data_IF_237875129528
#
_entry.id   IF_237875129528
#
_cell.length_a   1.000
_cell.length_b   1.000
_cell.length_c   1.000
_cell.angle_alpha   90.00
_cell.angle_beta   90.00
_cell.angle_gamma   90.00
#
_symmetry.space_group_name_H-M   'P 1'
#
loop_
_entity.id
_entity.type
_entity.pdbx_description
1 polymer ?
#
# COMPACT_ATOMS: atom_id res chain seq x y z
N UNK A 1 -11.95 -27.52 -12.86
CA UNK A 1 -12.83 -26.40 -12.39
C UNK A 1 -12.23 -25.11 -11.69
N UNK A 2 -11.82 -26.21 -10.36
CA UNK A 2 -10.92 -25.05 -9.80
C UNK A 2 -9.93 -23.49 -9.94
N UNK A 3 -9.04 -24.48 -11.29
CA UNK A 3 -7.28 -23.87 -11.67
C UNK A 3 -8.63 -22.48 -12.63
N UNK A 4 -9.47 -23.21 -13.22
CA UNK A 4 -10.19 -22.11 -14.42
C UNK A 4 -11.16 -20.64 -13.41
N UNK A 5 -11.38 -21.03 -12.34
CA UNK A 5 -12.38 -20.36 -11.35
C UNK A 5 -11.15 -19.64 -10.39
N UNK A 6 -9.71 -19.63 -10.22
CA UNK A 6 -8.54 -18.98 -10.19
C UNK A 6 -8.42 -18.45 -11.00
N UNK A 7 -8.05 -18.31 -12.44
CA UNK A 7 -7.56 -17.75 -13.08
C UNK A 7 -8.46 -16.35 -13.77
N UNK A 8 -10.09 -16.74 -13.40
CA UNK A 8 -11.08 -16.07 -13.74
C UNK A 8 -10.92 -14.90 -12.72
N UNK A 9 -10.89 -15.16 -11.39
CA UNK A 9 -10.66 -14.57 -9.94
C UNK A 9 -9.86 -13.35 -10.35
N UNK A 10 -8.26 -13.83 -11.06
CA UNK A 10 -7.01 -12.90 -10.66
C UNK A 10 -7.65 -11.65 -12.17
N UNK A 11 -7.62 -12.47 -13.50
CA UNK A 11 -8.19 -11.83 -14.56
C UNK A 11 -9.22 -10.62 -13.70
N UNK A 12 -10.38 -11.19 -13.45
CA UNK A 12 -11.16 -10.07 -12.38
C UNK A 12 -10.46 -8.57 -11.99
N UNK A 13 -9.70 -9.12 -10.71
CA UNK A 13 -8.86 -8.44 -10.20
C UNK A 13 -8.22 -7.58 -10.93
N UNK A 14 -7.15 -7.85 -12.12
CA UNK A 14 -6.69 -7.23 -12.87
C UNK A 14 -7.55 -6.04 -13.46
N UNK A 15 -8.68 -6.25 -14.03
CA UNK A 15 -9.14 -4.96 -14.60
C UNK A 15 -9.94 -3.93 -13.48
N UNK A 16 -10.49 -4.51 -12.57
CA UNK A 16 -10.86 -4.45 -11.46
C UNK A 16 -9.99 -2.66 -10.72
N UNK A 17 -8.63 -3.02 -10.53
CA UNK A 17 -7.27 -2.48 -10.54
C UNK A 17 -6.68 -1.41 -11.68
N UNK A 18 -7.25 -2.02 -13.01
CA UNK A 18 -6.85 -1.38 -13.90
C UNK A 18 -7.63 -0.14 -13.89
N UNK A 19 -9.10 -0.42 -13.20
CA UNK A 19 -10.26 0.65 -13.50
C UNK A 19 -10.03 1.36 -12.51
N UNK A 20 -9.23 1.38 -11.38
CA UNK A 20 -8.95 2.10 -10.28
C UNK A 20 -8.05 2.88 -10.09
N UNK A 21 -7.01 2.52 -10.98
CA UNK A 21 -5.52 2.71 -11.38
C UNK A 21 -5.75 4.32 -11.98
N UNK A 22 -6.53 3.97 -13.10
CA UNK A 22 -7.13 5.32 -13.99
C UNK A 22 -7.96 6.07 -13.34
N UNK A 23 -8.60 6.67 -12.59
CA UNK A 23 -8.95 6.91 -11.77
C UNK A 23 -8.19 7.88 -10.88
N UNK A 24 -7.25 7.12 -10.21
CA UNK A 24 -5.99 7.96 -9.32
C UNK A 24 -5.16 8.78 -10.14
N UNK A 25 -4.64 7.81 -11.49
CA UNK A 25 -3.77 7.95 -11.86
C UNK A 25 -4.06 8.08 -13.47
N UNK A 26 -4.49 8.79 -14.34
CA UNK A 26 -5.08 8.22 -15.48
C UNK A 26 -4.25 8.97 -16.47
N UNK A 27 -4.25 7.64 -17.57
CA UNK A 27 -3.05 7.86 -18.80
C UNK A 27 -4.22 6.99 -20.20
N UNK A 28 -3.45 7.42 -21.22
CA UNK A 28 -3.88 7.25 -22.27
C UNK A 28 -4.91 7.65 -22.84
N UNK A 29 -5.68 8.71 -22.09
CA UNK A 29 -6.66 9.89 -22.57
C UNK A 29 -6.37 10.79 -23.20
N UNK A 30 -7.53 11.93 -23.88
CA UNK A 30 -7.39 13.14 -23.88
C UNK A 30 -9.00 13.93 -23.51
N UNK A 31 -8.83 15.49 -22.97
CA UNK A 31 -10.18 15.34 -23.07
C UNK A 31 -10.97 16.15 -23.82
N UNK A 32 -12.25 15.69 -24.60
CA UNK A 32 -12.76 16.24 -25.33
C UNK A 32 -14.15 16.84 -24.99
N UNK A 33 -14.52 18.05 -25.23
CA UNK A 33 -16.02 18.35 -24.76
C UNK A 33 -15.82 18.71 -23.36
N UNK A 34 -15.23 18.36 -22.89
CA UNK A 34 -15.24 18.05 -21.33
C UNK A 34 -15.36 16.34 -21.08
N UNK A 35 -14.92 15.75 -21.56
CA UNK A 35 -15.57 14.41 -21.23
C UNK A 35 -13.81 13.37 -21.48
N UNK A 36 -13.52 12.76 -20.62
CA UNK A 36 -12.29 11.64 -20.98
C UNK A 36 -13.15 11.09 -22.04
N UNK A 37 -12.03 10.84 -23.05
CA UNK A 37 -12.49 9.39 -23.92
C UNK A 37 -10.63 9.11 -24.27
N UNK A 38 -11.04 7.39 -24.00
CA UNK A 38 -9.37 7.17 -23.96
C UNK A 38 -8.79 7.11 -25.33
N UNK A 39 -7.88 7.21 -25.51
CA UNK A 39 -7.10 7.10 -26.70
C UNK A 39 -5.97 6.15 -27.26
N UNK A 40 -5.54 5.45 -26.22
CA UNK A 40 -4.30 4.15 -25.63
C UNK A 40 -4.78 3.49 -24.96
N UNK A 41 -5.48 2.66 -24.85
CA UNK A 41 -6.07 1.11 -24.47
C UNK A 41 -5.10 0.48 -23.72
N UNK A 42 -3.68 0.46 -24.55
CA UNK A 42 -2.39 -0.18 -24.03
C UNK A 42 -1.73 0.85 -22.73
N UNK A 43 -2.03 1.85 -22.91
CA UNK A 43 -1.30 3.09 -21.63
C UNK A 43 -1.80 2.44 -20.51
N UNK A 44 -3.67 2.55 -20.93
CA UNK A 44 -4.19 2.03 -20.01
C UNK A 44 -3.93 0.91 -19.26
N UNK A 45 -4.04 -0.23 -19.78
CA UNK A 45 -3.78 -1.53 -19.02
C UNK A 45 -2.53 -1.83 -18.83
N UNK A 46 -1.30 -1.00 -19.28
CA UNK A 46 0.20 -1.18 -18.45
C UNK A 46 0.23 0.24 -17.57
N UNK A 47 -0.88 0.68 -17.48
CA UNK A 47 -0.33 1.88 -16.07
C UNK A 47 0.55 1.13 -15.16
N UNK A 48 1.17 1.73 -14.65
CA UNK A 48 2.56 1.40 -13.53
C UNK A 48 1.73 1.22 -12.18
N UNK A 49 0.98 2.15 -11.46
CA UNK A 49 -0.02 2.00 -10.84
C UNK A 49 -0.78 0.97 -10.60
N UNK A 50 -1.48 0.71 -12.37
CA UNK A 50 -1.97 -0.62 -12.38
C UNK A 50 -1.30 -2.22 -11.82
N UNK A 51 -0.39 -2.16 -12.43
CA UNK A 51 0.40 -3.91 -12.00
C UNK A 51 1.28 -3.48 -10.59
N UNK A 52 1.89 -2.22 -10.06
CA UNK A 52 2.11 -2.35 -8.68
C UNK A 52 1.33 -2.77 -7.85
N UNK A 53 -0.34 -2.52 -8.12
CA UNK A 53 -1.51 -3.05 -7.06
C UNK A 53 -1.67 -4.47 -7.17
N UNK A 54 -1.63 -4.68 -8.79
CA UNK A 54 -1.72 -6.21 -9.07
C UNK A 54 -1.43 -7.31 -8.23
N UNK A 55 0.49 -7.02 -8.38
CA UNK A 55 0.95 -7.62 -7.74
C UNK A 55 1.04 -7.73 -6.19
N UNK A 56 0.84 -6.45 -5.79
CA UNK A 56 0.55 -6.30 -4.25
C UNK A 56 -0.23 -7.05 -3.79
N UNK A 57 -1.80 -7.02 -4.35
CA UNK A 57 -2.95 -7.34 -4.26
C UNK A 57 -2.83 -9.01 -4.22
N UNK A 58 -2.03 -9.62 -5.24
CA UNK A 58 -1.80 -10.90 -5.45
C UNK A 58 -0.99 -11.67 -4.36
N UNK A 59 -0.11 -10.77 -4.12
CA UNK A 59 0.86 -11.49 -2.88
C UNK A 59 0.29 -11.48 -1.78
N UNK A 60 -0.51 -10.49 -1.13
CA UNK A 60 -1.52 -10.20 0.28
C UNK A 60 -2.78 -11.32 -0.26
N UNK A 61 -3.40 -12.03 -1.18
CA UNK A 61 -3.82 -12.84 -1.49
C UNK A 61 -3.70 -14.36 -1.29
N UNK A 62 -2.40 -14.78 -1.75
CA UNK A 62 -1.78 -15.55 -1.42
C UNK A 62 -1.23 -15.31 0.08
N UNK A 63 -0.60 -14.49 1.08
CA UNK A 63 -0.36 -14.55 2.39
C UNK A 63 -1.42 -14.64 2.91
N UNK A 64 -3.29 -14.47 3.02
CA UNK A 64 -4.31 -15.06 3.48
C UNK A 64 -4.74 -16.24 3.03
N UNK A 65 -4.12 -16.97 1.77
CA UNK A 65 -4.81 -17.96 1.90
C UNK A 65 -4.02 -19.35 2.03
N UNK A 66 -2.33 -18.91 2.44
CA UNK A 66 -1.17 -19.49 3.15
C UNK A 66 -1.33 -19.43 4.78
N UNK A 67 -1.83 -18.78 5.33
CA UNK A 67 -2.02 -18.58 6.68
C UNK A 67 -3.40 -18.69 6.94
N UNK A 68 -4.38 -19.03 6.70
CA UNK A 68 -5.67 -19.79 6.76
C UNK A 68 -5.44 -21.31 6.67
N UNK A 69 -4.72 -21.54 5.34
CA UNK A 69 -4.54 -23.45 5.42
C UNK A 69 -3.47 -23.66 6.72
N UNK A 70 -2.50 -22.29 7.18
CA UNK A 70 -1.50 -22.96 7.86
C UNK A 70 -2.50 -23.02 9.16
N UNK A 71 -3.31 -21.98 9.80
CA UNK A 71 -4.03 -22.13 10.47
C UNK A 71 -4.77 -23.38 11.05
N UNK A 72 -5.72 -23.71 9.97
CA UNK A 72 -6.16 -24.93 9.72
C UNK A 72 -5.40 -26.16 10.29
N UNK A 73 -4.50 -26.07 9.37
CA UNK A 73 -3.44 -27.32 9.79
C UNK A 73 -2.81 -27.62 11.11
N UNK A 74 -2.62 -26.57 11.61
CA UNK A 74 -2.20 -26.01 12.81
C UNK A 74 -2.97 -26.97 14.11
N UNK A 75 -4.23 -26.44 13.84
CA UNK A 75 -5.32 -27.02 14.73
C UNK A 75 -5.78 -28.39 14.86
N UNK A 76 -5.93 -29.28 13.35
CA UNK A 76 -5.81 -30.53 12.96
C UNK A 76 -4.27 -30.94 14.08
N UNK A 77 -3.52 -30.81 13.87
CA UNK A 77 -2.05 -31.73 14.25
C UNK A 77 -1.90 -31.54 15.87
N UNK A 78 -2.27 -30.06 16.37
CA UNK A 78 -2.57 -30.03 17.52
C UNK A 78 -3.60 -31.19 18.25
N UNK A 79 -4.18 -31.81 17.73
CA UNK A 79 -5.62 -33.49 17.99
C UNK A 79 -4.91 -34.51 17.66
N UNK A 80 -3.50 -34.41 17.17
CA UNK A 80 -3.08 -35.52 16.57
C UNK A 80 -3.26 -35.84 15.23
N UNK A 81 -4.12 -35.41 14.24
CA UNK A 81 -4.14 -35.32 12.38
C UNK A 81 -2.85 -35.49 11.87
N UNK A 82 -1.97 -36.27 12.34
CA UNK A 82 -0.19 -36.28 11.70
C UNK A 82 -0.63 -36.01 10.30
N UNK A 83 -1.68 -36.14 9.17
CA UNK A 83 -2.12 -36.21 7.73
C UNK A 83 -2.19 -35.00 7.38
N UNK A 84 -1.98 -34.08 8.18
CA UNK A 84 -2.09 -32.09 8.07
C UNK A 84 -0.59 -31.48 7.67
N UNK A 85 0.31 -32.75 8.36
CA UNK A 85 1.71 -32.08 8.11
C UNK A 85 2.41 -31.64 7.50
N UNK A 86 1.73 -31.72 5.83
CA UNK A 86 2.09 -31.94 4.68
C UNK A 86 1.43 -30.35 4.14
N UNK A 87 0.55 -30.13 4.29
CA UNK A 87 -0.56 -29.04 4.11
C UNK A 87 0.28 -27.93 5.11
N UNK A 88 0.47 -28.55 6.76
CA UNK A 88 1.34 -27.11 7.80
C UNK A 88 2.91 -26.76 6.94
N UNK A 89 3.25 -27.97 6.26
CA UNK A 89 4.70 -27.43 5.93
C UNK A 89 4.60 -26.16 4.22
N UNK A 90 3.77 -27.11 3.50
CA UNK A 90 3.55 -26.58 2.39
C UNK A 90 2.74 -25.13 2.42
N UNK A 91 1.78 -24.96 3.23
CA UNK A 91 1.24 -23.10 3.67
C UNK A 91 2.24 -22.47 4.10
N UNK A 92 2.87 -23.50 5.51
CA UNK A 92 4.04 -22.51 6.11
C UNK A 92 4.96 -21.43 5.36
N UNK A 93 5.38 -22.75 4.04
CA UNK A 93 6.68 -22.38 3.41
C UNK A 93 6.16 -21.38 2.18
N UNK A 94 4.59 -21.39 1.58
CA UNK A 94 4.24 -20.33 0.74
C UNK A 94 4.26 -19.19 1.57
N UNK A 95 3.01 -19.36 2.57
CA UNK A 95 2.92 -18.33 3.58
C UNK A 95 4.48 -16.91 3.79
N UNK A 96 5.45 -17.84 4.29
CA UNK A 96 6.43 -16.95 4.20
C UNK A 96 6.81 -16.54 2.68
N UNK A 97 7.26 -16.84 1.99
CA UNK A 97 7.57 -16.61 0.39
C UNK A 97 6.49 -15.83 0.13
N UNK A 98 5.20 -15.62 0.19
CA UNK A 98 4.33 -14.39 -0.01
C UNK A 98 4.08 -13.15 0.34
N UNK A 99 4.57 -13.65 2.01
CA UNK A 99 5.00 -12.49 2.91
C UNK A 99 6.24 -11.55 2.78
N UNK A 100 7.40 -11.92 2.34
CA UNK A 100 8.16 -11.53 1.93
C UNK A 100 8.56 -10.78 0.02
N UNK A 101 6.88 -10.98 -0.50
CA UNK A 101 6.79 -10.35 -1.78
C UNK A 101 5.77 -9.82 -1.20
N UNK A 102 4.54 -9.55 -0.74
CA UNK A 102 3.95 -8.86 -0.29
C UNK A 102 4.75 -7.13 0.11
N UNK A 103 5.81 -7.42 1.08
CA UNK A 103 6.55 -6.22 1.73
C UNK A 103 7.34 -5.55 0.27
N UNK A 104 8.07 -6.53 -0.57
CA UNK A 104 8.86 -6.44 -1.46
C UNK A 104 7.89 -5.04 -2.48
N UNK A 105 6.61 -5.49 -3.21
CA UNK A 105 5.93 -4.52 -3.92
C UNK A 105 5.20 -3.79 -3.02
N UNK A 106 5.22 -4.09 -1.62
CA UNK A 106 4.72 -2.56 -0.89
C UNK A 106 5.06 -1.16 -0.57
N UNK A 107 6.83 -1.70 -0.69
CA UNK A 107 7.91 -0.73 -0.90
C UNK A 107 8.01 -0.01 -1.91
N UNK A 108 7.56 -1.14 -3.09
CA UNK A 108 7.69 -0.10 -4.99
C UNK A 108 6.63 0.51 -4.64
N UNK A 109 5.23 -0.33 -4.14
CA UNK A 109 3.97 0.78 -4.43
C UNK A 109 4.10 2.24 -3.70
N UNK A 110 4.71 2.31 -2.26
CA UNK A 110 4.80 3.13 -1.18
C UNK A 110 5.58 4.17 -1.73
N UNK A 111 6.35 3.70 -2.90
CA UNK A 111 7.64 4.74 -3.63
C UNK A 111 6.82 5.56 -4.91
N UNK A 112 5.97 4.52 -5.50
CA UNK A 112 5.23 5.04 -6.51
C UNK A 112 4.07 6.52 -6.26
N UNK A 113 3.64 5.51 -4.96
CA UNK A 113 2.36 6.73 -4.27
C UNK A 113 3.18 7.83 -3.93
N UNK A 114 4.03 7.81 -3.12
CA UNK A 114 5.07 9.19 -2.99
C UNK A 114 5.12 10.26 -4.39
N UNK A 115 5.32 9.52 -5.31
CA UNK A 115 5.46 10.58 -6.58
C UNK A 115 4.31 10.83 -7.15
N UNK A 116 3.39 9.91 -7.36
CA UNK A 116 1.61 10.45 -7.99
C UNK A 116 0.78 11.00 -7.03
N UNK A 117 0.79 10.47 -5.57
CA UNK A 117 -0.11 11.13 -4.76
C UNK A 117 0.74 11.99 -3.37
N UNK A 118 1.89 12.55 -3.49
CA UNK A 118 2.32 13.09 -2.26
C UNK A 118 1.83 13.09 -1.03
N UNK A 119 0.19 13.82 -1.29
CA UNK A 119 -0.66 14.25 -0.08
C UNK A 119 -0.73 12.52 0.65
N UNK A 120 -1.11 11.71 0.22
CA UNK A 120 -1.71 10.32 0.82
C UNK A 120 -0.27 9.72 1.28
N UNK A 121 0.89 10.02 0.56
CA UNK A 121 2.14 9.42 1.31
C UNK A 121 2.67 10.11 2.59
N UNK A 122 2.23 11.50 2.53
CA UNK A 122 2.82 12.25 3.54
C UNK A 122 1.58 11.99 4.61
N UNK A 123 0.18 11.74 4.50
CA UNK A 123 -0.81 11.19 5.38
C UNK A 123 -0.15 9.60 5.81
N UNK A 124 -0.26 8.93 5.09
CA UNK A 124 0.31 7.80 5.73
C UNK A 124 1.31 7.55 6.52
N UNK A 125 2.24 8.26 6.42
CA UNK A 125 3.53 8.51 7.09
C UNK A 125 3.49 9.88 8.31
N UNK A 126 2.03 10.01 8.13
CA UNK A 126 2.11 11.49 9.53
C UNK A 126 2.63 12.32 9.75
N UNK A 127 3.29 12.76 8.48
CA UNK A 127 4.64 14.03 8.03
C UNK A 127 4.03 15.28 8.13
N UNK A 128 3.98 16.03 9.04
CA UNK A 128 3.38 17.04 8.77
C UNK A 128 3.86 18.39 8.11
N UNK A 129 5.54 18.22 8.26
CA UNK A 129 6.37 19.34 7.57
C UNK A 129 7.26 18.71 6.56
N UNK A 130 7.67 19.31 5.60
CA UNK A 130 8.58 18.76 4.75
C UNK A 130 9.74 18.56 5.29
N UNK A 131 10.75 17.63 5.29
CA UNK A 131 11.86 17.22 6.13
C UNK A 131 12.77 16.65 5.01
N UNK A 132 14.11 17.44 4.93
CA UNK A 132 15.76 16.40 4.98
C UNK A 132 16.40 16.53 5.94
N UNK A 133 16.79 15.56 6.27
CA UNK A 133 16.36 14.18 6.27
C UNK A 133 14.82 13.99 6.82
N UNK A 134 14.43 13.08 6.21
CA UNK A 134 13.06 12.52 6.78
C UNK A 134 12.65 11.67 7.38
N UNK A 135 12.02 11.42 9.01
CA UNK A 135 12.20 11.14 10.01
C UNK A 135 11.07 9.74 9.78
N UNK A 136 11.30 8.45 10.18
CA UNK A 136 9.84 7.49 10.01
C UNK A 136 9.53 7.76 11.41
N UNK A 137 8.10 7.58 11.79
CA UNK A 137 7.17 7.25 12.62
C UNK A 137 6.81 6.48 12.77
N UNK A 138 7.00 5.76 14.04
CA UNK A 138 6.69 4.27 14.38
C UNK A 138 5.21 4.15 15.17
N UNK A 139 4.98 5.21 15.83
CA UNK A 139 3.70 5.72 16.64
C UNK A 139 3.45 7.05 16.48
N UNK A 140 2.49 7.36 16.19
CA UNK A 140 2.08 8.75 16.28
C UNK A 140 0.47 9.01 17.06
N UNK A 141 0.61 9.85 17.53
CA UNK A 141 -0.65 10.06 18.18
C UNK A 141 -1.21 11.62 17.91
N UNK A 142 -2.69 11.66 17.10
CA UNK A 142 -3.40 12.96 16.72
C UNK A 142 -3.93 13.52 17.74
N UNK A 143 -3.92 14.92 17.10
CA UNK A 143 -5.12 15.53 17.77
C UNK A 143 -6.53 15.08 17.60
N UNK A 144 -7.58 15.86 18.18
CA UNK A 144 -9.12 15.77 18.65
C UNK A 144 -9.65 15.89 16.73
N UNK A 145 -9.54 16.03 16.28
CA UNK A 145 -9.41 16.30 14.47
C UNK A 145 -8.74 15.18 13.74
N UNK A 146 -8.10 14.37 14.19
CA UNK A 146 -7.41 13.33 13.32
C UNK A 146 -6.62 13.68 12.36
N UNK A 147 -6.19 15.19 12.42
CA UNK A 147 -5.44 16.15 11.30
C UNK A 147 -3.81 15.60 11.59
N UNK A 148 -3.92 16.13 12.36
CA UNK A 148 -2.43 16.69 13.33
C UNK A 148 -1.95 16.01 14.61
N UNK A 149 -0.54 15.74 13.99
CA UNK A 149 -0.07 14.90 14.59
C UNK A 149 0.42 15.76 15.98
N UNK A 150 0.46 15.41 17.16
CA UNK A 150 0.39 16.09 18.73
C UNK A 150 1.89 15.40 19.17
N UNK A 151 2.20 14.03 19.11
CA UNK A 151 3.68 13.58 19.80
C UNK A 151 3.86 12.04 18.35
N UNK A 152 5.18 12.08 18.44
CA UNK A 152 5.37 10.75 17.43
C UNK A 152 6.48 10.29 18.09
N UNK A 153 6.77 9.15 17.77
CA UNK A 153 7.77 8.40 18.03
C UNK A 153 8.54 8.44 16.68
N UNK A 154 10.10 8.82 16.92
CA UNK A 154 10.35 9.09 15.42
C UNK A 154 11.72 8.29 15.00
N UNK A 155 11.64 7.32 14.20
CA UNK A 155 13.54 7.15 13.81
C UNK A 155 14.13 8.21 13.04
N UNK A 156 15.01 8.91 13.36
CA UNK A 156 15.73 9.73 12.42
C UNK A 156 16.15 9.22 11.41
N UNK A 157 15.88 10.16 10.29
CA UNK A 157 16.04 10.21 8.60
C UNK A 157 15.33 8.76 7.91
N UNK A 158 14.73 7.70 9.23
CA UNK A 158 14.24 6.54 8.61
C UNK A 158 13.48 6.30 7.18
N UNK A 159 12.92 7.67 6.91
CA UNK A 159 11.61 7.65 5.79
C UNK A 159 12.34 7.98 4.45
N UNK A 160 13.71 9.32 4.84
CA UNK A 160 14.70 9.45 3.68
C UNK A 160 14.74 7.78 3.44
N UNK A 161 15.26 6.67 4.13
CA UNK A 161 16.33 5.37 4.07
C UNK A 161 15.15 4.63 3.21
N UNK A 162 14.18 4.95 3.66
CA UNK A 162 12.68 3.90 2.77
C UNK A 162 12.98 3.95 1.80
N UNK A 163 12.51 5.57 1.61
CA UNK A 163 12.09 6.17 -0.04
C UNK A 163 13.42 6.43 -0.94
N UNK A 164 14.79 6.62 -0.53
CA UNK A 164 15.79 6.83 -1.54
C UNK A 164 17.27 5.99 -1.01
N UNK A 165 16.95 4.89 -0.67
CA UNK A 165 18.03 4.37 0.12
C UNK A 165 19.32 4.46 0.56
N UNK A 166 18.84 5.84 1.17
CA UNK A 166 19.91 7.21 1.52
C UNK A 166 19.37 7.73 2.63
N UNK A 167 20.51 7.95 3.68
CA UNK A 167 19.42 8.94 4.80
C UNK A 167 19.62 10.62 4.38
N UNK A 168 19.16 10.92 3.28
CA UNK A 168 19.10 12.16 2.84
C UNK A 168 18.32 12.22 1.93
N UNK A 169 17.08 13.12 1.47
CA UNK A 169 16.22 13.63 0.85
C UNK A 169 14.97 14.03 1.14
N UNK A 170 14.58 15.09 0.39
CA UNK A 170 13.39 15.82 0.96
C UNK A 170 12.10 14.93 1.06
N UNK A 171 11.62 14.60 1.56
CA UNK A 171 9.82 14.32 1.61
C UNK A 171 8.96 15.60 2.05
N UNK A 172 7.94 15.65 0.90
CA UNK A 172 7.19 16.65 0.95
C UNK A 172 5.98 16.74 2.50
N UNK A 173 5.57 17.37 3.22
CA UNK A 173 4.58 17.28 4.68
C UNK A 173 3.55 17.72 4.06
N UNK A 174 2.35 17.33 4.86
CA UNK A 174 0.90 17.94 4.61
C UNK A 174 0.71 19.36 4.50
N UNK A 175 1.42 20.13 5.08
CA UNK A 175 1.48 21.03 5.39
C UNK A 175 1.91 21.91 4.01
N UNK A 176 2.91 21.67 3.71
CA UNK A 176 3.47 22.44 2.26
C UNK A 176 2.69 22.16 1.30
N UNK A 177 2.07 20.53 1.31
CA UNK A 177 1.21 20.43 -0.34
C UNK A 177 -0.27 20.76 0.20
N UNK A 178 -0.41 20.59 1.14
CA UNK A 178 -1.89 21.77 1.31
C UNK A 178 -2.00 22.85 1.03
N UNK A 179 -0.71 24.58 1.21
CA UNK A 179 -0.50 25.17 0.76
C UNK A 179 -0.63 25.22 -1.39
N UNK A 180 0.32 24.22 -1.49
CA UNK A 180 0.49 24.29 -2.79
C UNK A 180 -0.76 23.46 -3.53
N UNK A 181 -1.54 22.96 -2.89
CA UNK A 181 -2.82 22.64 -3.53
C UNK A 181 -3.77 24.06 -3.18
N UNK A 182 -4.17 24.27 -2.67
CA UNK A 182 -4.42 25.78 -2.38
C UNK A 182 -4.23 26.65 -3.51
N UNK A 183 -3.22 26.50 -3.62
CA UNK A 183 -2.40 27.64 -5.32
C UNK A 183 -3.10 27.29 -6.21
N UNK A 184 -3.13 26.01 -6.07
CA UNK A 184 -3.74 25.05 -7.68
C UNK A 184 -4.90 25.13 -8.23
N UNK A 185 -5.66 24.81 -6.96
CA UNK A 185 -6.93 23.89 -6.69
C UNK A 185 -7.94 25.28 -6.47
N UNK A 186 -7.53 26.52 -5.82
CA UNK A 186 -8.40 27.09 -4.80
C UNK A 186 -8.35 26.67 -3.38
N UNK A 187 -8.81 27.32 -2.77
CA UNK A 187 -9.41 27.68 -1.32
C UNK A 187 -10.12 26.68 -1.05
N UNK A 188 -9.71 25.70 -0.35
CA UNK A 188 -10.26 23.93 0.26
C UNK A 188 -9.49 23.79 1.10
N UNK A 189 -9.79 22.17 1.87
CA UNK A 189 -9.46 21.77 2.72
C UNK A 189 -9.22 20.02 1.62
N UNK A 190 -7.80 20.11 1.53
CA UNK A 190 -7.10 19.16 0.46
C UNK A 190 -6.82 17.58 1.43
N UNK A 191 -6.42 17.81 2.70
CA UNK A 191 -6.01 17.02 3.94
C UNK A 191 -6.88 15.58 4.00
N UNK A 192 -6.37 14.43 4.17
CA UNK A 192 -7.42 13.54 4.43
C UNK A 192 -7.19 13.36 5.71
N UNK A 193 -7.95 12.57 6.17
CA UNK A 193 -8.47 12.08 7.64
C UNK A 193 -6.90 11.18 8.02
N UNK A 194 -5.63 12.05 8.08
CA UNK A 194 -4.30 11.87 8.43
C UNK A 194 -4.49 10.28 9.89
N UNK A 195 -4.65 10.69 10.79
CA UNK A 195 -5.29 9.55 11.93
C UNK A 195 -5.34 8.17 11.22
N UNK A 196 -6.72 8.12 10.00
CA UNK A 196 -6.92 6.83 9.77
C UNK A 196 -5.66 6.35 8.73
N UNK A 197 -5.13 7.15 7.86
CA UNK A 197 -4.66 6.75 7.20
C UNK A 197 -3.17 6.24 7.31
N UNK A 198 -2.69 6.95 8.48
CA UNK A 198 -1.61 6.60 9.45
C UNK A 198 -1.46 5.45 9.89
N UNK A 199 -2.70 4.91 10.62
CA UNK A 199 -2.92 3.96 11.83
C UNK A 199 -3.41 2.19 10.69
N UNK A 200 -4.20 2.63 10.01
CA UNK A 200 -4.41 1.33 9.27
C UNK A 200 -3.10 0.90 8.27
N UNK A 201 -2.37 2.31 7.67
CA UNK A 201 -1.05 1.75 7.26
C UNK A 201 -0.33 1.15 8.11
N UNK A 202 -0.04 1.71 9.58
CA UNK A 202 0.90 0.98 10.35
C UNK A 202 0.48 -0.27 11.52
N UNK A 203 -0.70 -0.58 10.89
CA UNK A 203 -1.31 -2.07 11.40
C UNK A 203 -1.19 -2.86 10.32
N UNK A 204 -0.89 -2.22 9.07
CA UNK A 204 -1.00 -3.58 7.90
C UNK A 204 0.64 -3.74 7.79
N UNK A 205 1.31 -2.67 7.70
CA UNK A 205 2.83 -3.39 7.71
C UNK A 205 3.24 -4.31 9.54
N UNK A 206 2.65 -3.40 10.34
CA UNK A 206 2.90 -4.17 11.84
C UNK A 206 2.71 -5.73 11.72
N UNK A 207 1.25 -6.05 10.98
CA UNK A 207 0.67 -7.57 11.25
C UNK A 207 1.45 -7.51 9.95
N UNK A 208 1.64 -7.51 9.01
CA UNK A 208 2.83 -8.03 8.08
C UNK A 208 3.98 -9.03 8.63
N UNK A 209 4.75 -8.04 9.18
CA UNK A 209 6.05 -7.89 10.31
C UNK A 209 5.57 -9.49 11.02
N UNK A 210 4.81 -9.42 11.70
CA UNK A 210 4.16 -10.25 12.86
C UNK A 210 3.90 -11.67 12.47
N UNK A 211 3.13 -11.80 11.29
CA UNK A 211 2.99 -13.32 10.06
C UNK A 211 4.35 -13.88 10.12
N UNK A 212 5.45 -12.99 9.59
CA UNK A 212 6.42 -13.77 9.40
C UNK A 212 7.78 -14.27 10.94
N UNK A 213 7.06 -13.65 11.75
CA UNK A 213 7.64 -14.19 13.13
C UNK A 213 7.40 -14.98 13.54
#
# INVERSE_FOLDING_TARGET
AIGLVGIGSMLSVFWILTANAFMQHPVGYVLEGGRVVMTDFFAVISNPRALLFFWHTMAAGFVTASFFVLGISAWHLARGGGEFRYSFRLSAAAGLIAAVMVIWAGDAQSKYVREVQPMAAAASEGLMNTADPAPFSVVAVFDSSGKRVVWSLDIPAGLSLLYFMRPSGTVEGINQLQAQYETLYGQGDYSPLVALDYWTFRMMVGIGFLMIA
#
